data_IF_668789898941
#
_entry.id   IF_668789898941
#
_cell.length_a   1.000
_cell.length_b   1.000
_cell.length_c   1.000
_cell.angle_alpha   90.00
_cell.angle_beta   90.00
_cell.angle_gamma   90.00
#
_symmetry.space_group_name_H-M   'P 1'
#
loop_
_entity.id
_entity.type
_entity.pdbx_description
1 polymer ?
#
# COMPACT_ATOMS: atom_id res chain seq x y z
N UNK A 1 -15.58 5.51 59.10
CA UNK A 1 -14.96 5.25 57.78
C UNK A 1 -15.38 4.71 57.00
N UNK A 2 -15.36 5.46 55.56
CA UNK A 2 -16.05 5.20 54.21
C UNK A 2 -15.94 3.72 53.75
N UNK A 3 -16.95 3.00 53.72
CA UNK A 3 -16.90 1.65 53.65
C UNK A 3 -15.97 1.44 52.13
N UNK A 4 -16.48 1.98 50.98
CA UNK A 4 -15.65 2.14 49.76
C UNK A 4 -14.09 2.01 50.08
N UNK A 5 -13.59 3.09 50.93
CA UNK A 5 -12.17 3.36 51.54
C UNK A 5 -11.23 1.69 52.16
N UNK A 6 -12.47 1.11 53.43
CA UNK A 6 -11.94 0.17 53.82
C UNK A 6 -11.91 -1.18 52.82
N UNK A 7 -12.78 -1.41 52.17
CA UNK A 7 -12.75 -2.37 51.18
C UNK A 7 -11.50 -2.27 49.87
N UNK A 8 -11.23 -0.87 49.49
CA UNK A 8 -10.27 -0.33 48.60
C UNK A 8 -8.44 -0.72 49.66
N UNK A 9 -8.58 -0.35 51.02
CA UNK A 9 -7.35 -0.35 51.80
C UNK A 9 -7.12 -1.85 52.21
N UNK A 10 -8.19 -2.49 51.67
CA UNK A 10 -8.05 -4.02 52.11
C UNK A 10 -7.48 -5.10 51.03
N UNK A 11 -7.87 -4.43 50.02
CA UNK A 11 -8.04 -5.61 49.00
C UNK A 11 -6.28 -4.96 48.69
N UNK A 12 -5.32 -3.59 48.44
CA UNK A 12 -4.36 -2.87 47.97
C UNK A 12 -3.57 -4.50 49.50
N UNK A 13 -3.61 -3.74 50.67
CA UNK A 13 -3.11 -5.10 51.51
C UNK A 13 -2.93 -6.33 51.44
N UNK A 14 -3.94 -7.46 50.92
CA UNK A 14 -3.95 -8.26 50.12
C UNK A 14 -2.78 -8.38 49.11
N UNK A 15 -3.22 -7.70 48.36
CA UNK A 15 -2.40 -7.51 46.77
C UNK A 15 -0.71 -7.26 46.68
N UNK A 16 -0.48 -6.61 48.07
CA UNK A 16 1.01 -6.23 48.63
C UNK A 16 1.71 -7.80 49.07
N UNK A 17 0.57 -7.93 50.31
CA UNK A 17 0.86 -8.82 51.24
C UNK A 17 1.01 -10.44 50.49
N UNK A 18 0.34 -10.45 49.13
CA UNK A 18 0.39 -11.81 48.39
C UNK A 18 1.92 -11.46 47.10
N UNK A 19 2.10 -10.44 47.12
CA UNK A 19 3.03 -10.23 46.50
C UNK A 19 4.46 -10.78 47.39
N UNK A 20 4.37 -10.20 48.29
CA UNK A 20 5.60 -10.24 49.39
C UNK A 20 5.76 -11.85 49.49
N UNK A 21 4.60 -12.69 49.76
CA UNK A 21 4.17 -14.21 49.89
C UNK A 21 4.96 -15.12 48.45
N UNK A 22 4.94 -14.56 47.31
CA UNK A 22 4.88 -14.85 46.34
C UNK A 22 6.89 -15.03 45.86
N UNK A 23 6.95 -13.74 46.24
CA UNK A 23 8.33 -13.39 46.12
C UNK A 23 9.29 -14.31 47.47
N UNK A 24 9.15 -14.19 48.61
CA UNK A 24 9.37 -15.53 49.34
C UNK A 24 9.69 -16.85 49.31
N UNK A 25 8.25 -17.42 49.01
CA UNK A 25 7.93 -18.86 48.40
C UNK A 25 8.64 -19.17 47.43
N UNK A 26 8.28 -18.82 45.91
CA UNK A 26 8.77 -19.05 44.36
C UNK A 26 9.20 -17.54 43.55
N UNK A 27 9.59 -16.71 43.90
CA UNK A 27 10.12 -15.49 43.15
C UNK A 27 10.29 -15.64 41.45
N UNK A 28 10.66 -17.05 41.13
CA UNK A 28 10.91 -17.19 39.80
C UNK A 28 9.46 -17.69 39.25
N UNK A 29 8.14 -17.92 39.95
CA UNK A 29 6.84 -17.82 39.61
C UNK A 29 6.33 -16.99 38.63
N UNK A 30 6.75 -15.81 39.11
CA UNK A 30 5.85 -14.45 39.13
C UNK A 30 6.74 -14.38 37.96
N UNK A 31 7.80 -14.45 37.40
CA UNK A 31 8.77 -13.77 36.37
C UNK A 31 8.11 -15.33 35.34
N UNK A 32 7.72 -15.96 35.84
CA UNK A 32 7.08 -16.97 34.75
C UNK A 32 6.07 -16.70 34.02
N UNK A 33 5.39 -16.35 35.20
CA UNK A 33 3.68 -16.02 34.84
C UNK A 33 3.77 -14.91 33.48
N UNK A 34 4.44 -13.49 34.47
CA UNK A 34 4.54 -12.16 33.66
C UNK A 34 4.75 -12.79 32.36
N UNK A 35 6.29 -13.82 32.08
CA UNK A 35 6.88 -13.98 30.38
C UNK A 35 5.45 -14.60 29.82
N UNK A 36 5.16 -15.58 30.41
CA UNK A 36 3.78 -16.45 29.56
C UNK A 36 2.22 -15.39 29.30
N UNK A 37 2.26 -14.16 30.05
CA UNK A 37 1.06 -13.64 29.69
C UNK A 37 1.84 -12.48 28.84
N UNK A 38 3.14 -12.47 28.59
CA UNK A 38 3.21 -11.25 27.91
C UNK A 38 3.89 -11.90 26.41
N UNK A 39 4.19 -13.33 26.36
CA UNK A 39 4.16 -14.13 25.46
C UNK A 39 2.70 -14.83 24.51
N UNK A 40 1.85 -14.47 25.33
CA UNK A 40 0.40 -14.84 25.08
C UNK A 40 -0.51 -13.38 23.88
N UNK A 41 0.15 -12.28 24.88
CA UNK A 41 0.00 -10.72 24.47
C UNK A 41 1.09 -10.81 23.15
N UNK A 42 1.99 -10.88 23.14
CA UNK A 42 2.93 -10.66 21.73
C UNK A 42 2.58 -11.89 20.82
N UNK A 43 2.10 -13.06 20.81
CA UNK A 43 1.26 -13.91 19.60
C UNK A 43 -0.08 -13.35 19.21
N UNK A 44 -0.45 -12.80 20.17
CA UNK A 44 -2.04 -12.61 19.58
C UNK A 44 -1.71 -10.72 18.88
N UNK A 45 -0.47 -10.01 19.34
CA UNK A 45 -0.27 -8.60 18.57
C UNK A 45 0.64 -9.08 17.40
N UNK A 46 1.29 -10.10 16.92
CA UNK A 46 1.93 -10.80 15.84
C UNK A 46 0.89 -11.34 14.75
N UNK A 47 -0.22 -11.93 15.45
CA UNK A 47 -1.22 -12.36 15.15
C UNK A 47 -2.08 -11.37 14.29
N UNK A 48 -2.44 -10.42 15.08
CA UNK A 48 -2.99 -9.30 14.62
C UNK A 48 -2.30 -8.41 13.70
N UNK A 49 -1.10 -8.33 14.28
CA UNK A 49 -0.52 -7.17 12.90
C UNK A 49 0.21 -8.08 11.91
N UNK A 50 0.15 -9.66 11.61
CA UNK A 50 0.51 -9.88 10.30
C UNK A 50 -1.14 -10.10 9.34
N UNK A 51 -2.38 -10.07 9.95
CA UNK A 51 -3.48 -9.90 9.75
C UNK A 51 -3.54 -8.21 8.75
N UNK A 52 -3.37 -7.32 9.95
CA UNK A 52 -2.95 -6.12 9.63
C UNK A 52 -2.25 -5.76 8.80
N UNK A 53 -1.50 -6.46 8.43
CA UNK A 53 -0.11 -6.11 7.05
C UNK A 53 -0.35 -6.65 5.91
N UNK A 54 -1.44 -7.31 5.71
CA UNK A 54 -2.32 -7.57 4.43
C UNK A 54 -3.01 -6.30 4.13
N UNK A 55 -2.91 -5.12 4.60
CA UNK A 55 -4.10 -4.02 4.12
C UNK A 55 -3.46 -3.79 2.73
N UNK A 56 -4.48 -3.66 1.54
CA UNK A 56 -4.43 -3.54 0.54
C UNK A 56 -3.39 -2.26 -0.20
N UNK A 57 -2.78 -1.45 0.24
CA UNK A 57 -1.96 -0.87 -0.18
C UNK A 57 -0.30 -1.18 -0.40
N UNK A 58 -0.09 -2.82 0.42
CA UNK A 58 1.26 -3.20 -0.94
C UNK A 58 0.94 -3.37 -2.31
N UNK A 59 -0.65 -4.17 -2.55
CA UNK A 59 -0.63 -3.85 -3.47
C UNK A 59 -0.43 -3.05 -4.93
N UNK A 60 -0.75 -1.84 -4.79
CA UNK A 60 -0.81 -0.40 -5.38
C UNK A 60 0.46 0.04 -5.40
N UNK A 61 1.50 0.06 -4.79
CA UNK A 61 2.79 0.23 -4.36
C UNK A 61 3.67 -1.06 -5.42
N UNK A 62 3.34 -2.20 -5.55
CA UNK A 62 3.98 -3.57 -6.47
C UNK A 62 3.30 -3.12 -7.75
N UNK A 63 2.10 -2.45 -8.05
CA UNK A 63 1.42 -2.40 -9.31
C UNK A 63 2.21 -1.51 -10.04
N UNK A 64 2.27 -0.05 -9.13
CA UNK A 64 2.79 0.97 -9.51
C UNK A 64 4.59 1.02 -10.11
N UNK A 65 4.85 0.00 -8.93
CA UNK A 65 6.68 -0.29 -9.06
C UNK A 65 7.02 -1.21 -10.28
N UNK A 66 5.86 -2.21 -10.72
CA UNK A 66 5.55 -3.07 -11.97
C UNK A 66 5.28 -2.26 -13.41
N UNK A 67 4.32 -1.30 -13.07
CA UNK A 67 3.95 -0.19 -14.23
C UNK A 67 4.86 0.98 -14.53
N UNK A 68 5.81 1.32 -13.65
CA UNK A 68 6.91 1.87 -14.26
C UNK A 68 8.06 1.33 -14.26
N UNK A 69 8.37 -0.13 -14.03
CA UNK A 69 9.41 -0.82 -14.96
C UNK A 69 8.73 -1.18 -16.11
N UNK A 70 7.68 -1.16 -16.43
CA UNK A 70 7.13 -1.59 -18.05
C UNK A 70 7.50 -0.19 -18.47
N UNK A 71 6.86 1.13 -17.93
CA UNK A 71 7.13 1.84 -18.86
C UNK A 71 8.58 1.98 -19.04
N UNK A 72 9.62 1.79 -17.74
CA UNK A 72 11.35 2.18 -18.61
C UNK A 72 11.74 1.07 -19.65
N UNK A 73 10.61 -0.13 -19.68
CA UNK A 73 10.74 -0.92 -20.51
C UNK A 73 10.86 -0.38 -21.97
N UNK A 74 9.71 -0.27 -21.94
CA UNK A 74 9.04 0.26 -23.29
C UNK A 74 9.39 1.92 -23.91
N UNK A 75 9.98 3.10 -22.95
CA UNK A 75 10.34 3.88 -23.21
C UNK A 75 12.01 4.32 -23.21
N UNK A 76 12.64 3.39 -22.19
CA UNK A 76 14.16 3.87 -21.52
C UNK A 76 15.15 3.20 -22.81
N UNK A 77 14.67 2.46 -23.61
CA UNK A 77 15.03 2.29 -25.37
C UNK A 77 14.98 3.46 -25.37
N UNK A 78 15.89 4.27 -25.82
CA UNK A 78 16.53 5.37 -26.58
C UNK A 78 16.87 4.69 -28.16
N UNK A 79 15.73 4.09 -28.56
CA UNK A 79 16.64 3.48 -29.88
C UNK A 79 17.33 4.17 -30.81
N UNK A 80 18.33 3.84 -30.51
CA UNK A 80 19.82 4.53 -31.07
C UNK A 80 19.20 5.35 -32.40
N UNK A 81 19.25 6.71 -31.01
CA UNK A 81 19.29 7.83 -32.81
C UNK A 81 20.76 8.41 -33.09
N UNK A 82 20.93 7.53 -33.16
CA UNK A 82 22.27 7.52 -34.18
C UNK A 82 22.39 6.78 -35.53
N UNK A 83 20.92 6.47 -36.10
CA UNK A 83 21.44 5.82 -37.44
C UNK A 83 20.24 6.30 -38.61
N UNK A 84 19.68 7.86 -38.04
CA UNK A 84 19.06 8.14 -39.42
C UNK A 84 20.31 9.67 -40.17
N UNK A 85 21.05 8.91 -40.82
CA UNK A 85 21.80 10.29 -41.06
C UNK A 85 21.34 10.83 -42.22
N UNK A 86 21.19 12.23 -42.54
CA UNK A 86 20.38 12.69 -43.64
C UNK A 86 18.85 13.09 -43.22
N UNK A 87 18.92 14.39 -43.58
CA UNK A 87 19.30 15.87 -44.31
C UNK A 87 18.72 16.85 -43.23
N UNK A 88 19.05 18.26 -43.18
CA UNK A 88 18.40 19.33 -42.90
C UNK A 88 18.75 19.85 -41.98
N UNK A 89 19.68 21.33 -42.15
CA UNK A 89 19.83 22.38 -41.11
C UNK A 89 18.66 22.83 -40.12
N UNK A 90 19.74 22.80 -38.78
CA UNK A 90 18.93 22.97 -37.42
C UNK A 90 17.53 24.44 -37.60
N UNK A 91 16.86 24.89 -36.69
CA UNK A 91 17.18 25.34 -35.37
C UNK A 91 16.11 24.42 -34.11
N UNK A 92 16.82 24.28 -33.26
CA UNK A 92 16.53 24.23 -31.77
C UNK A 92 15.13 25.83 -31.35
N UNK A 93 13.84 25.02 -31.49
CA UNK A 93 12.87 25.73 -31.16
C UNK A 93 12.74 25.91 -29.45
N UNK A 94 12.73 26.63 -28.78
CA UNK A 94 12.71 27.30 -27.51
C UNK A 94 11.05 26.73 -27.02
N UNK A 95 11.47 26.40 -25.81
CA UNK A 95 9.85 26.44 -24.98
C UNK A 95 9.03 27.59 -25.73
N UNK A 96 7.57 27.29 -25.96
CA UNK A 96 6.59 28.35 -26.51
C UNK A 96 5.30 28.31 -25.16
N UNK A 97 5.29 29.29 -24.79
CA UNK A 97 3.97 29.66 -23.91
C UNK A 97 2.87 29.60 -24.37
N UNK A 98 2.02 28.73 -23.39
CA UNK A 98 0.33 28.66 -23.52
C UNK A 98 -0.05 30.00 -24.01
N UNK A 99 -0.26 30.46 -25.43
CA UNK A 99 -0.95 31.57 -25.61
C UNK A 99 -2.65 30.93 -26.60
N UNK A 100 -3.82 30.86 -25.91
CA UNK A 100 -4.85 30.89 -27.19
C UNK A 100 -4.89 31.65 -28.21
N UNK A 101 -4.92 31.10 -29.01
CA UNK A 101 -6.14 31.65 -30.68
C UNK A 101 -5.75 30.87 -31.72
N UNK A 102 -7.22 30.61 -32.06
CA UNK A 102 -7.49 30.59 -33.57
C UNK A 102 -7.82 28.85 -33.69
N UNK A 103 -9.60 29.09 -33.83
CA UNK A 103 -10.93 28.45 -34.35
C UNK A 103 -10.35 27.71 -36.41
N UNK A 104 -8.64 27.50 -36.40
CA UNK A 104 -8.24 27.45 -37.95
C UNK A 104 -7.31 26.23 -37.40
N UNK A 105 -7.45 26.05 -36.76
CA UNK A 105 -6.54 24.99 -36.67
C UNK A 105 -6.92 23.51 -36.26
N UNK A 106 -8.60 23.70 -36.38
CA UNK A 106 -9.51 22.72 -36.13
C UNK A 106 -10.29 21.20 -36.94
N UNK A 107 -9.76 22.00 -38.28
CA UNK A 107 -10.13 21.08 -39.64
C UNK A 107 -8.90 19.84 -39.90
N UNK A 108 -8.51 19.71 -39.24
CA UNK A 108 -7.52 18.42 -39.34
C UNK A 108 -7.08 18.40 -37.73
N UNK A 109 -7.46 18.28 -37.06
CA UNK A 109 -7.62 18.11 -35.41
C UNK A 109 -7.97 16.83 -35.84
N UNK A 110 -7.05 15.20 -34.84
CA UNK A 110 -6.93 13.80 -35.02
C UNK A 110 -8.71 13.60 -34.79
N UNK A 111 -9.25 13.10 -36.37
CA UNK A 111 -10.70 12.50 -36.09
C UNK A 111 -10.83 11.43 -34.84
N UNK A 112 -11.56 11.43 -34.06
CA UNK A 112 -12.10 10.32 -33.44
C UNK A 112 -13.31 9.53 -34.07
N UNK A 113 -12.41 8.54 -34.90
CA UNK A 113 -12.75 7.37 -35.24
C UNK A 113 -13.50 6.73 -34.18
N UNK A 114 -14.76 6.66 -34.00
CA UNK A 114 -15.49 5.58 -33.05
C UNK A 114 -15.01 4.06 -33.90
N UNK A 115 -14.38 3.91 -32.58
CA UNK A 115 -13.87 2.10 -32.50
C UNK A 115 -15.37 1.51 -32.62
N UNK A 116 -16.10 1.04 -33.78
CA UNK A 116 -17.24 0.41 -33.70
C UNK A 116 -16.91 -1.29 -33.25
N UNK A 117 -16.66 -1.05 -31.82
CA UNK A 117 -16.89 -2.54 -31.30
C UNK A 117 -17.49 -3.22 -31.89
N UNK A 118 -17.06 -4.97 -31.78
CA UNK A 118 -18.27 -5.83 -32.23
C UNK A 118 -19.44 -5.87 -32.12
N UNK A 119 -20.19 -4.74 -31.81
CA UNK A 119 -21.37 -4.40 -30.91
C UNK A 119 -22.69 -5.53 -32.07
N UNK A 120 -22.89 -5.79 -32.73
CA UNK A 120 -23.36 -6.90 -34.02
C UNK A 120 -23.19 -8.51 -34.03
N UNK A 121 -22.11 -9.06 -33.69
CA UNK A 121 -21.34 -10.57 -33.58
C UNK A 121 -22.10 -11.04 -32.51
N UNK A 122 -23.37 -11.35 -33.16
CA UNK A 122 -24.13 -12.83 -32.05
C UNK A 122 -23.27 -13.98 -32.28
N UNK A 123 -23.04 -14.27 -30.81
CA UNK A 123 -21.39 -15.71 -30.65
C UNK A 123 -22.82 -16.65 -31.48
N UNK A 124 -21.76 -17.22 -32.69
CA UNK A 124 -22.08 -18.65 -33.07
C UNK A 124 -21.78 -19.52 -31.87
N UNK A 125 -23.30 -19.85 -31.14
CA UNK A 125 -23.54 -21.23 -30.07
C UNK A 125 -23.15 -22.37 -30.96
N UNK A 126 -21.58 -22.88 -30.49
CA UNK A 126 -21.29 -24.29 -31.20
C UNK A 126 -22.31 -25.07 -30.18
N UNK A 127 -22.83 -25.85 -31.28
CA UNK A 127 -23.98 -26.90 -30.91
C UNK A 127 -23.29 -28.26 -30.72
N UNK A 128 -23.38 -29.04 -29.91
CA UNK A 128 -22.03 -30.36 -29.49
C UNK A 128 -22.30 -31.18 -30.84
#
# INVERSE_FOLDING_TARGET
>A
MNAKMAVFYSVVGFAVFGLIYILVTDPASLIRRVLTFAAIIGVIYLLYRLWASRKPGRRDQQAFKRAAKQSKKRYGNPVSASKIKKTGKQPAKKAVPLKKKSSAARIDGPKLTVIEGKKGKKKKRMSL
#
